data_IF_669027918515
#
_entry.id   IF_669027918515
#
_cell.length_a   1.000
_cell.length_b   1.000
_cell.length_c   1.000
_cell.angle_alpha   90.00
_cell.angle_beta   90.00
_cell.angle_gamma   90.00
#
_symmetry.space_group_name_H-M   'P 1'
#
loop_
_entity.id
_entity.type
_entity.pdbx_description
1 polymer ?
#
# COMPACT_ATOMS: atom_id res chain seq x y z
N UNK A 1 -1.58 -24.22 -7.75
CA UNK A 1 -2.41 -24.09 -6.44
C UNK A 1 -1.86 -22.34 -6.58
N UNK A 2 -2.51 -21.36 -6.12
CA UNK A 2 -1.88 -20.14 -5.93
C UNK A 2 -2.71 -19.39 -4.58
N UNK A 3 -1.89 -18.61 -3.70
CA UNK A 3 -2.48 -17.74 -2.82
C UNK A 3 -1.12 -16.48 -2.22
N UNK A 4 -1.73 -15.91 -1.25
CA UNK A 4 -0.74 -14.58 -0.90
C UNK A 4 -1.53 -13.49 -1.00
N UNK A 5 -1.24 -12.35 -0.55
CA UNK A 5 -2.17 -11.26 -0.33
C UNK A 5 -3.04 -10.07 -1.21
N UNK A 6 -2.34 -10.75 -2.45
CA UNK A 6 -2.55 -9.92 -3.42
C UNK A 6 -3.66 -10.86 -4.61
N UNK A 7 -3.86 -12.14 -3.80
CA UNK A 7 -4.53 -12.64 -4.38
C UNK A 7 -5.76 -13.25 -4.26
N UNK A 8 -6.97 -13.80 -5.20
CA UNK A 8 -8.14 -13.72 -4.78
C UNK A 8 -9.39 -15.13 -5.15
N UNK A 9 -9.89 -15.57 -4.64
CA UNK A 9 -10.86 -16.48 -5.88
C UNK A 9 -11.48 -15.95 -7.12
N UNK A 10 -11.76 -14.69 -6.57
CA UNK A 10 -12.23 -13.93 -7.63
C UNK A 10 -11.43 -13.78 -8.96
N UNK A 11 -10.30 -13.33 -8.43
CA UNK A 11 -8.51 -12.66 -9.57
C UNK A 11 -8.16 -13.92 -10.43
N UNK A 12 -8.66 -14.99 -9.18
CA UNK A 12 -7.88 -16.46 -10.12
C UNK A 12 -8.90 -17.26 -11.05
N UNK A 13 -10.50 -17.27 -10.40
CA UNK A 13 -11.29 -17.78 -11.47
C UNK A 13 -11.28 -16.63 -12.72
N UNK A 14 -11.12 -15.51 -12.22
CA UNK A 14 -11.41 -14.79 -13.78
C UNK A 14 -10.22 -14.42 -14.86
N UNK A 15 -8.97 -14.10 -13.99
CA UNK A 15 -7.67 -13.49 -14.93
C UNK A 15 -7.00 -14.68 -15.05
N UNK A 16 -6.76 -15.83 -13.99
CA UNK A 16 -5.68 -16.65 -14.27
C UNK A 16 -6.00 -18.40 -14.59
N UNK A 17 -7.18 -18.91 -13.96
CA UNK A 17 -7.48 -19.90 -14.52
C UNK A 17 -7.84 -19.80 -15.54
N UNK A 18 -8.47 -19.37 -16.56
CA UNK A 18 -8.51 -18.71 -18.17
C UNK A 18 -7.42 -19.20 -19.00
N UNK A 19 -6.40 -18.64 -18.77
CA UNK A 19 -5.31 -19.03 -19.20
C UNK A 19 -4.13 -20.75 -19.43
N UNK A 20 -4.73 -20.80 -17.92
CA UNK A 20 -4.06 -22.07 -17.58
C UNK A 20 -4.95 -23.40 -18.30
N UNK A 21 -4.52 -23.34 -19.60
CA UNK A 21 -5.03 -24.77 -20.48
C UNK A 21 -4.41 -26.14 -20.23
N UNK A 22 -2.98 -26.89 -19.37
CA UNK A 22 -2.62 -27.52 -19.12
C UNK A 22 -3.14 -27.99 -18.18
N UNK A 23 -4.24 -27.26 -17.21
CA UNK A 23 -5.31 -28.48 -16.06
C UNK A 23 -5.72 -27.26 -14.86
N UNK A 24 -6.30 -26.99 -13.62
CA UNK A 24 -6.96 -26.66 -12.79
C UNK A 24 -5.83 -25.70 -11.99
N UNK A 25 -6.23 -24.61 -12.17
CA UNK A 25 -5.82 -23.38 -11.72
C UNK A 25 -6.62 -23.14 -10.44
N UNK A 26 -5.86 -23.31 -8.91
CA UNK A 26 -7.13 -23.02 -7.59
C UNK A 26 -6.21 -22.14 -6.66
N UNK A 27 -7.14 -21.60 -6.19
CA UNK A 27 -7.06 -20.73 -5.33
C UNK A 27 -6.70 -20.99 -3.93
N UNK A 28 -6.25 -20.74 -2.46
CA UNK A 28 -5.99 -21.26 -1.32
C UNK A 28 -6.41 -20.14 -0.47
N UNK A 29 -6.99 -20.17 0.85
CA UNK A 29 -6.86 -19.52 1.43
C UNK A 29 -5.76 -18.74 2.60
N UNK A 30 -5.64 -20.16 2.66
CA UNK A 30 -4.70 -20.37 3.93
C UNK A 30 -3.82 -22.15 3.97
N UNK A 31 -2.82 -21.64 4.32
CA UNK A 31 -2.07 -22.71 4.87
C UNK A 31 -2.86 -24.04 5.09
N UNK A 32 -3.82 -23.80 5.71
CA UNK A 32 -4.73 -25.04 6.63
C UNK A 32 -5.61 -25.31 5.82
N UNK A 33 -6.00 -24.41 4.52
CA UNK A 33 -7.46 -25.35 3.27
C UNK A 33 -5.90 -25.42 2.47
N UNK A 34 -4.93 -25.37 2.15
CA UNK A 34 -3.97 -25.90 1.48
C UNK A 34 -3.63 -27.39 1.46
N UNK A 35 -3.77 -28.19 2.21
CA UNK A 35 -3.18 -29.62 2.92
C UNK A 35 -4.53 -30.17 2.33
N UNK A 36 -5.89 -30.05 2.63
CA UNK A 36 -7.00 -30.46 2.06
C UNK A 36 -7.27 -30.36 0.59
N UNK A 37 -6.77 -29.48 0.13
CA UNK A 37 -6.79 -28.87 -1.66
C UNK A 37 -5.49 -30.54 -2.17
N UNK A 38 -4.25 -30.21 -1.49
CA UNK A 38 -3.13 -31.25 -1.88
C UNK A 38 -3.71 -32.35 -1.91
N UNK A 39 -4.49 -32.77 -0.59
CA UNK A 39 -5.08 -34.08 -0.37
C UNK A 39 -6.14 -34.38 -1.88
N UNK A 40 -7.09 -33.53 -1.69
CA UNK A 40 -7.75 -33.85 -3.02
C UNK A 40 -7.19 -34.28 -4.27
N UNK A 41 -6.31 -33.18 -4.82
CA UNK A 41 -5.39 -33.50 -6.13
C UNK A 41 -4.78 -34.62 -6.55
N UNK A 42 -4.15 -35.14 -5.17
CA UNK A 42 -3.18 -36.03 -4.96
C UNK A 42 -4.33 -37.57 -5.12
N UNK A 43 -5.85 -37.33 -4.95
CA UNK A 43 -6.56 -38.45 -4.84
C UNK A 43 -6.85 -39.67 -6.13
N UNK A 44 -6.36 -40.61 -5.80
CA UNK A 44 -6.96 -41.37 -7.52
C UNK A 44 -8.09 -41.50 -8.32
N UNK A 45 -9.23 -41.30 -6.98
CA UNK A 45 -10.66 -41.91 -6.85
C UNK A 45 -10.98 -40.40 -7.23
N UNK A 46 -10.77 -39.70 -6.58
CA UNK A 46 -11.20 -37.69 -6.36
C UNK A 46 -11.19 -36.73 -7.06
N UNK A 47 -9.78 -36.74 -7.53
CA UNK A 47 -9.19 -35.72 -8.16
C UNK A 47 -10.52 -34.98 -9.50
N UNK A 48 -10.93 -35.88 -10.21
CA UNK A 48 -11.34 -35.16 -11.40
C UNK A 48 -13.15 -34.66 -10.80
N UNK A 49 -13.54 -35.24 -9.97
CA UNK A 49 -14.51 -34.44 -9.40
C UNK A 49 -14.31 -33.18 -7.95
N UNK A 50 -13.31 -33.20 -7.69
CA UNK A 50 -12.75 -31.92 -7.03
C UNK A 50 -12.11 -31.17 -8.23
N UNK A 51 -11.61 -31.04 -8.97
CA UNK A 51 -11.34 -30.31 -10.23
C UNK A 51 -12.30 -29.81 -10.86
N UNK A 52 -13.36 -30.48 -11.44
CA UNK A 52 -14.77 -30.50 -12.07
C UNK A 52 -15.48 -29.31 -11.19
N UNK A 53 -15.43 -29.82 -9.99
CA UNK A 53 -16.29 -29.00 -8.79
C UNK A 53 -15.68 -27.22 -8.92
N UNK A 54 -14.55 -27.55 -8.57
CA UNK A 54 -13.55 -26.20 -8.60
C UNK A 54 -14.10 -25.13 -10.08
N UNK A 55 -13.79 -26.08 -11.25
CA UNK A 55 -14.37 -25.62 -12.68
C UNK A 55 -15.53 -24.73 -12.57
N UNK A 56 -16.64 -25.41 -11.79
CA UNK A 56 -18.14 -25.24 -11.92
C UNK A 56 -18.49 -24.23 -11.07
N UNK A 57 -17.63 -23.66 -9.82
CA UNK A 57 -17.38 -22.79 -9.04
C UNK A 57 -16.67 -21.64 -9.52
N UNK A 58 -15.17 -21.54 -10.53
CA UNK A 58 -15.30 -20.48 -10.82
C UNK A 58 -15.43 -19.80 -12.49
N UNK A 59 -16.66 -20.56 -12.62
CA UNK A 59 -17.50 -20.48 -13.92
C UNK A 59 -18.65 -19.60 -13.22
N UNK A 60 -19.41 -19.86 -12.19
CA UNK A 60 -20.39 -18.93 -11.23
C UNK A 60 -19.51 -17.14 -10.89
N UNK A 61 -18.61 -17.46 -10.91
CA UNK A 61 -17.62 -16.30 -9.83
C UNK A 61 -17.37 -15.71 -11.05
N UNK A 62 -17.02 -15.83 -12.14
CA UNK A 62 -16.47 -15.42 -13.08
C UNK A 62 -18.05 -14.37 -13.66
N UNK A 63 -19.01 -15.57 -13.76
CA UNK A 63 -20.25 -14.58 -14.50
C UNK A 63 -20.70 -13.85 -13.66
N UNK A 64 -20.49 -13.72 -12.57
CA UNK A 64 -21.69 -12.79 -11.25
C UNK A 64 -20.42 -11.85 -11.14
N UNK A 65 -19.54 -11.99 -11.30
CA UNK A 65 -18.29 -10.80 -11.06
C UNK A 65 -18.46 -9.89 -12.40
N UNK A 66 -18.65 -10.60 -13.68
CA UNK A 66 -18.45 -9.93 -14.69
C UNK A 66 -20.24 -8.98 -15.07
N UNK A 67 -21.30 -9.39 -14.68
CA UNK A 67 -22.49 -9.08 -14.33
C UNK A 67 -22.40 -7.57 -13.14
N UNK A 68 -22.04 -8.15 -12.49
CA UNK A 68 -21.86 -6.43 -11.39
C UNK A 68 -20.72 -5.60 -11.58
N UNK A 69 -20.00 -6.09 -12.58
CA UNK A 69 -19.13 -4.84 -13.55
C UNK A 69 -19.54 -4.32 -14.44
N UNK A 70 -20.86 -4.88 -15.35
CA UNK A 70 -21.46 -4.37 -16.39
C UNK A 70 -22.81 -3.43 -15.19
N UNK A 71 -23.03 -3.79 -14.27
CA UNK A 71 -24.34 -2.68 -13.77
C UNK A 71 -23.54 -1.19 -13.26
N UNK A 72 -22.18 -1.79 -13.15
CA UNK A 72 -21.77 -0.03 -12.60
C UNK A 72 -21.52 0.74 -14.06
N UNK A 73 -22.34 1.76 -13.82
CA UNK A 73 -21.97 2.89 -14.66
C UNK A 73 -20.88 3.54 -14.35
N UNK A 74 -19.99 3.83 -15.29
CA UNK A 74 -18.52 4.49 -15.46
C UNK A 74 -19.18 5.81 -16.19
N UNK A 75 -17.99 6.77 -16.64
CA UNK A 75 -18.26 8.12 -16.86
C UNK A 75 -16.91 8.21 -17.56
N UNK A 76 -16.48 9.20 -18.72
CA UNK A 76 -15.51 9.63 -19.57
C UNK A 76 -14.48 10.50 -18.51
N UNK A 77 -13.51 10.28 -18.45
CA UNK A 77 -12.43 10.82 -17.68
C UNK A 77 -12.68 12.35 -17.77
N UNK A 78 -12.84 13.07 -18.67
CA UNK A 78 -13.59 14.78 -18.71
C UNK A 78 -14.72 14.78 -17.78
N UNK A 79 -15.37 14.09 -17.87
CA UNK A 79 -16.74 14.44 -16.70
C UNK A 79 -16.60 13.66 -15.47
N UNK A 80 -15.12 12.78 -15.24
CA UNK A 80 -15.24 12.77 -13.84
C UNK A 80 -14.14 13.76 -13.12
N UNK A 81 -13.74 14.22 -14.14
CA UNK A 81 -12.56 15.53 -13.77
C UNK A 81 -13.58 16.65 -13.60
N UNK A 82 -14.55 17.25 -14.40
CA UNK A 82 -15.86 18.11 -13.75
C UNK A 82 -16.43 17.74 -12.66
N UNK A 83 -16.14 16.67 -12.11
CA UNK A 83 -16.87 15.80 -10.70
C UNK A 83 -15.63 15.79 -9.75
N UNK A 84 -14.60 15.95 -9.92
CA UNK A 84 -13.50 16.66 -9.16
C UNK A 84 -13.96 16.94 -7.59
N UNK A 85 -12.89 16.85 -6.47
CA UNK A 85 -13.63 17.53 -5.43
C UNK A 85 -13.39 18.98 -5.76
N UNK A 86 -14.28 19.67 -4.53
CA UNK A 86 -14.02 20.97 -4.74
C UNK A 86 -14.05 21.70 -3.22
N UNK A 87 -12.61 21.47 -3.04
CA UNK A 87 -12.12 22.34 -1.94
C UNK A 87 -12.20 23.93 -1.73
N UNK A 88 -12.61 24.28 -0.24
CA UNK A 88 -12.52 26.07 -0.83
C UNK A 88 -11.14 26.51 -0.25
N UNK A 89 -10.14 26.63 -1.48
CA UNK A 89 -9.23 27.16 -1.35
C UNK A 89 -9.11 28.79 -0.83
N UNK A 90 -10.07 29.34 -0.61
CA UNK A 90 -9.87 30.77 -0.13
C UNK A 90 -9.69 30.92 1.35
N UNK A 91 -10.00 29.70 2.27
CA UNK A 91 -10.19 29.63 3.56
C UNK A 91 -8.67 29.32 3.74
N UNK A 92 -8.12 28.17 2.76
CA UNK A 92 -7.01 27.36 3.39
C UNK A 92 -5.77 28.04 3.20
N UNK A 93 -4.94 27.86 4.19
CA UNK A 93 -3.87 28.34 4.61
C UNK A 93 -2.27 27.42 4.74
N UNK A 94 -2.23 26.86 3.15
CA UNK A 94 -0.92 25.76 3.42
C UNK A 94 -0.08 25.79 4.27
N UNK A 95 0.54 25.34 5.41
CA UNK A 95 1.67 24.94 6.27
C UNK A 95 3.09 25.13 5.74
N UNK A 96 3.70 25.56 5.65
CA UNK A 96 5.35 25.60 5.02
C UNK A 96 5.98 24.41 5.55
N UNK A 97 6.50 23.49 5.17
CA UNK A 97 7.51 23.09 5.95
C UNK A 97 9.06 22.88 7.13
N UNK A 98 8.79 22.93 7.58
CA UNK A 98 10.37 23.22 8.67
C UNK A 98 12.03 23.89 7.31
N UNK A 99 11.50 22.55 6.63
CA UNK A 99 12.45 22.34 5.67
C UNK A 99 12.36 22.20 3.79
N UNK A 100 12.61 22.03 3.33
CA UNK A 100 12.63 21.64 1.47
C UNK A 100 13.74 20.96 1.20
N UNK A 101 13.80 19.99 0.69
CA UNK A 101 14.70 18.64 0.39
C UNK A 101 14.33 17.24 1.71
N UNK A 102 15.47 16.81 1.67
CA UNK A 102 15.36 15.22 2.25
C UNK A 102 16.25 15.81 4.08
N UNK A 103 15.93 14.71 4.62
CA UNK A 103 16.19 14.48 6.21
C UNK A 103 16.51 13.31 5.98
N UNK A 104 17.97 12.39 6.17
CA UNK A 104 17.82 11.26 6.74
C UNK A 104 18.15 10.86 8.59
N UNK A 105 17.69 9.55 8.57
CA UNK A 105 17.35 9.31 9.93
C UNK A 105 18.29 7.46 9.62
N UNK A 106 19.43 7.79 9.92
CA UNK A 106 20.90 6.39 9.63
C UNK A 106 20.09 5.63 11.35
N UNK A 107 19.52 5.90 12.21
CA UNK A 107 19.23 4.76 12.90
C UNK A 107 17.91 5.68 13.80
N UNK A 108 16.79 4.64 14.36
CA UNK A 108 16.19 5.08 15.48
C UNK A 108 15.84 4.31 16.73
N UNK A 109 15.30 4.76 17.89
CA UNK A 109 15.42 3.95 18.69
C UNK A 109 14.30 2.53 18.86
N UNK A 110 14.48 1.24 19.33
CA UNK A 110 13.52 0.64 18.92
C UNK A 110 12.53 0.78 19.93
N UNK A 111 13.10 0.61 21.19
CA UNK A 111 11.89 0.98 22.25
C UNK A 111 10.74 1.95 22.13
N UNK A 112 10.92 3.18 21.60
CA UNK A 112 10.12 4.11 20.90
C UNK A 112 9.18 3.65 20.01
N UNK A 113 9.99 2.85 19.06
CA UNK A 113 9.15 2.09 17.74
C UNK A 113 8.25 1.32 18.59
N UNK A 114 8.98 0.63 19.40
CA UNK A 114 7.87 -0.36 19.75
C UNK A 114 6.57 -0.07 20.69
N UNK A 115 6.21 1.19 20.78
CA UNK A 115 5.27 1.77 21.17
C UNK A 115 4.14 2.04 20.57
N UNK A 116 4.33 2.12 19.03
CA UNK A 116 3.89 2.69 18.05
C UNK A 116 3.44 1.29 16.99
N UNK A 117 3.57 0.01 17.71
CA UNK A 117 2.84 -1.21 17.30
C UNK A 117 1.39 -1.69 17.11
N UNK A 118 1.25 -1.55 15.99
CA UNK A 118 -0.72 -2.13 15.83
C UNK A 118 0.00 -3.42 15.82
N UNK A 119 -0.57 -4.51 17.02
CA UNK A 119 -0.50 -5.86 17.29
C UNK A 119 -1.96 -6.45 16.08
N UNK A 120 -2.75 -6.00 16.14
CA UNK A 120 -3.72 -6.58 15.29
C UNK A 120 -3.38 -7.45 13.93
N UNK A 121 -2.51 -7.07 13.28
CA UNK A 121 -2.13 -7.70 11.79
C UNK A 121 -0.89 -8.68 12.04
N UNK A 122 -0.44 -8.34 13.39
CA UNK A 122 0.77 -8.90 13.36
C UNK A 122 0.29 -10.84 14.14
N UNK A 123 -1.33 -10.55 14.78
CA UNK A 123 -2.34 -11.82 14.81
C UNK A 123 -2.65 -12.65 13.70
N UNK A 124 -3.44 -11.52 13.04
CA UNK A 124 -3.70 -11.95 11.28
C UNK A 124 -2.43 -12.59 10.69
N UNK A 125 -1.22 -12.29 10.64
CA UNK A 125 -0.59 -12.87 9.95
C UNK A 125 0.03 -14.24 10.94
N UNK A 126 -0.66 -15.04 12.10
CA UNK A 126 -0.55 -16.35 12.91
C UNK A 126 -2.11 -16.63 12.10
N UNK A 127 -2.94 -16.42 11.40
CA UNK A 127 -4.40 -17.29 11.18
C UNK A 127 -5.25 -16.42 12.09
N UNK A 128 -5.07 -15.79 13.58
CA UNK A 128 -5.67 -15.28 14.50
C UNK A 128 -6.80 -14.51 14.05
N UNK A 129 -7.80 -14.43 14.33
CA UNK A 129 -9.18 -13.73 13.59
C UNK A 129 -9.24 -12.67 15.08
N UNK A 130 -8.96 -11.15 15.08
CA UNK A 130 -9.65 -10.52 16.18
C UNK A 130 -8.84 -9.44 16.32
N UNK A 131 -9.40 -8.41 16.94
CA UNK A 131 -8.55 -7.04 16.99
C UNK A 131 -7.65 -7.07 18.64
N UNK A 132 -6.71 -6.99 18.59
CA UNK A 132 -5.74 -6.55 19.92
C UNK A 132 -6.95 -5.26 20.20
N UNK A 133 -6.93 -5.22 22.16
CA UNK A 133 -6.26 -6.37 22.98
C UNK A 133 -7.36 -7.29 23.08
N UNK A 134 -8.75 -7.05 22.37
CA UNK A 134 -9.89 -8.42 22.52
C UNK A 134 -9.48 -9.77 22.43
N UNK A 135 -8.99 -9.79 20.97
CA UNK A 135 -7.93 -10.90 20.74
C UNK A 135 -7.96 -11.76 21.86
N UNK A 136 -7.00 -11.41 22.61
CA UNK A 136 -6.16 -12.39 23.84
C UNK A 136 -7.70 -12.95 25.07
N UNK A 137 -9.02 -12.18 24.79
CA UNK A 137 -9.71 -12.76 25.75
C UNK A 137 -10.85 -13.88 24.86
N UNK A 138 -10.26 -14.17 23.61
CA UNK A 138 -11.16 -14.47 22.95
C UNK A 138 -11.72 -16.03 23.17
N UNK A 139 -12.83 -16.85 23.87
CA UNK A 139 -12.93 -17.72 23.67
C UNK A 139 -12.81 -18.58 23.31
N UNK A 140 -12.33 -18.81 22.12
CA UNK A 140 -11.67 -19.76 21.02
C UNK A 140 -10.24 -20.05 20.69
N UNK A 141 -9.96 -18.96 20.43
CA UNK A 141 -8.62 -18.84 20.37
C UNK A 141 -7.47 -17.80 21.60
N UNK A 142 -7.81 -17.34 22.40
CA UNK A 142 -7.49 -16.79 23.54
C UNK A 142 -6.18 -17.13 24.28
N UNK A 143 -5.91 -18.34 24.25
CA UNK A 143 -5.37 -19.10 25.18
C UNK A 143 -4.04 -19.35 23.73
N UNK A 144 -4.01 -19.43 22.78
CA UNK A 144 -3.20 -19.51 21.92
C UNK A 144 -2.46 -18.28 20.83
N UNK A 145 -3.06 -17.25 21.22
CA UNK A 145 -2.97 -15.35 21.09
C UNK A 145 -2.05 -15.04 22.47
N UNK A 146 -2.62 -15.46 23.47
CA UNK A 146 -1.70 -14.97 24.84
C UNK A 146 -0.41 -15.77 24.61
N UNK A 147 -0.09 -16.96 24.55
CA UNK A 147 1.04 -17.44 24.52
C UNK A 147 2.00 -17.34 23.25
N UNK A 148 1.42 -17.07 22.25
CA UNK A 148 2.00 -16.26 20.50
C UNK A 148 2.49 -14.92 21.42
N UNK A 149 1.71 -14.03 21.82
CA UNK A 149 1.60 -12.29 22.19
C UNK A 149 2.77 -13.05 23.51
N UNK A 150 3.20 -13.86 24.25
CA UNK A 150 4.23 -13.89 25.31
C UNK A 150 5.35 -14.50 24.53
N UNK A 151 5.63 -14.78 23.71
CA UNK A 151 6.62 -15.79 22.66
C UNK A 151 7.18 -14.19 22.07
N UNK A 152 6.27 -13.56 21.51
CA UNK A 152 6.68 -12.05 21.00
C UNK A 152 6.80 -11.00 21.12
N UNK A 153 6.56 -10.61 22.99
CA UNK A 153 7.33 -10.19 24.17
C UNK A 153 8.54 -10.26 24.25
N UNK A 154 8.76 -11.61 24.22
CA UNK A 154 9.90 -12.64 24.64
C UNK A 154 11.18 -12.03 23.60
N UNK A 155 10.65 -12.12 22.31
CA UNK A 155 11.89 -12.06 21.69
C UNK A 155 11.93 -10.75 21.22
N UNK A 156 10.63 -9.93 21.46
CA UNK A 156 10.95 -8.38 21.04
C UNK A 156 11.51 -7.50 22.26
N UNK A 157 11.86 -8.10 23.45
CA UNK A 157 12.70 -7.62 24.62
C UNK A 157 14.25 -7.71 23.63
N UNK A 158 14.36 -9.10 23.40
CA UNK A 158 15.59 -9.28 22.84
C UNK A 158 15.75 -8.37 21.70
N UNK A 159 15.45 -8.23 20.95
CA UNK A 159 15.43 -7.38 19.35
C UNK A 159 15.98 -5.91 20.34
N UNK A 160 15.34 -5.76 20.95
CA UNK A 160 15.80 -3.91 21.65
C UNK A 160 16.31 -4.37 22.44
N UNK A 161 17.01 -5.15 23.60
CA UNK A 161 17.86 -4.88 24.76
C UNK A 161 19.33 -5.02 23.68
N UNK A 162 19.11 -6.42 22.53
CA UNK A 162 20.57 -6.58 22.14
C UNK A 162 20.54 -6.04 20.70
N UNK A 163 19.30 -4.87 19.99
CA UNK A 163 19.80 -4.10 18.85
C UNK A 163 19.69 -4.55 17.41
N UNK A 164 18.92 -6.22 17.92
CA UNK A 164 18.53 -7.20 16.47
C UNK A 164 18.76 -5.86 15.30
N UNK A 165 18.10 -4.90 15.43
CA UNK A 165 17.37 -4.36 13.99
C UNK A 165 17.84 -2.78 13.89
N UNK A 166 18.44 -1.94 12.59
CA UNK A 166 18.62 -0.73 12.59
C UNK A 166 17.96 0.16 11.60
N UNK A 167 16.63 0.06 12.33
CA UNK A 167 16.01 1.13 11.77
C UNK A 167 16.22 2.23 10.67
N UNK A 168 15.92 2.69 9.67
CA UNK A 168 16.23 4.16 8.80
C UNK A 168 15.02 4.30 8.22
N UNK A 169 15.01 5.99 7.85
CA UNK A 169 14.23 6.47 7.41
C UNK A 169 15.03 7.29 6.66
N UNK A 170 14.21 7.98 5.52
CA UNK A 170 14.29 9.07 4.87
C UNK A 170 12.90 10.00 4.50
N UNK A 171 13.04 10.88 4.20
CA UNK A 171 11.63 11.72 4.30
C UNK A 171 12.10 13.13 3.38
N UNK A 172 11.37 13.54 2.82
CA UNK A 172 11.44 14.94 2.03
C UNK A 172 10.29 15.88 1.93
N UNK A 173 10.70 16.75 1.80
CA UNK A 173 9.08 17.83 1.36
C UNK A 173 9.76 18.79 0.09
N UNK A 174 8.85 19.02 -0.77
CA UNK A 174 9.13 19.89 -2.07
C UNK A 174 7.54 20.36 -2.32
N UNK A 175 7.93 22.28 -2.45
CA UNK A 175 6.99 22.75 -2.94
C UNK A 175 6.36 22.22 -3.93
N UNK A 176 5.03 22.01 -4.05
CA UNK A 176 4.28 21.25 -4.79
C UNK A 176 2.82 22.42 -5.38
N UNK A 177 2.24 21.79 -6.11
CA UNK A 177 0.84 21.84 -6.60
C UNK A 177 0.56 21.28 -7.43
N UNK A 178 -0.98 20.66 -7.66
CA UNK A 178 -2.02 20.23 -8.37
C UNK A 178 -1.59 20.93 -9.58
N UNK A 179 -1.74 19.56 -10.98
CA UNK A 179 -2.26 20.28 -12.35
C UNK A 179 -2.99 19.35 -13.05
N UNK A 180 -4.07 19.31 -13.03
CA UNK A 180 -4.61 18.43 -13.25
C UNK A 180 -5.12 17.36 -12.61
N UNK A 181 -5.11 15.94 -13.18
CA UNK A 181 -5.03 15.05 -12.07
C UNK A 181 -3.70 15.28 -11.54
N UNK A 182 -2.64 15.59 -11.29
CA UNK A 182 -1.08 15.20 -11.30
C UNK A 182 -0.68 16.12 -9.89
N UNK A 183 0.52 16.08 -9.33
CA UNK A 183 0.74 16.51 -8.30
C UNK A 183 2.17 17.25 -8.73
N UNK A 184 2.75 18.65 -9.18
CA UNK A 184 3.81 18.64 -10.47
C UNK A 184 4.87 19.31 -8.29
N UNK A 185 6.24 18.69 -8.61
CA UNK A 185 6.68 19.47 -7.62
C UNK A 185 8.14 20.65 -8.34
N UNK A 186 8.31 21.26 -6.88
CA UNK A 186 9.47 22.60 -7.65
C UNK A 186 10.67 22.60 -7.12
N UNK A 187 11.93 23.08 -8.02
CA UNK A 187 12.77 22.69 -7.18
C UNK A 187 12.80 23.60 -5.75
N UNK A 188 11.90 24.79 -5.75
CA UNK A 188 12.22 25.94 -4.83
C UNK A 188 10.96 26.94 -4.33
N UNK A 189 10.72 27.45 -3.99
CA UNK A 189 9.18 28.30 -3.33
C UNK A 189 9.11 29.13 -4.62
N UNK A 190 9.98 29.80 -5.32
CA UNK A 190 9.90 30.68 -6.42
C UNK A 190 8.94 30.01 -7.97
N UNK A 191 8.87 28.47 -7.77
CA UNK A 191 7.67 27.63 -8.73
C UNK A 191 8.49 27.63 -10.25
N UNK A 192 9.27 28.05 -10.45
CA UNK A 192 10.20 28.49 -12.03
C UNK A 192 10.42 27.36 -12.35
N UNK A 193 11.28 26.26 -11.98
CA UNK A 193 11.71 25.22 -12.57
C UNK A 193 11.18 24.00 -11.61
N UNK A 194 10.45 23.19 -12.70
CA UNK A 194 9.74 21.60 -12.57
C UNK A 194 11.39 20.87 -11.56
N UNK A 195 10.39 20.02 -10.87
CA UNK A 195 11.32 18.84 -9.89
C UNK A 195 11.09 17.64 -10.44
N UNK A 196 10.20 17.40 -10.37
CA UNK A 196 9.56 15.82 -10.82
C UNK A 196 7.38 16.24 -10.76
N UNK A 197 6.93 15.12 -11.15
CA UNK A 197 5.90 14.93 -10.85
C UNK A 197 5.41 13.79 -10.04
N UNK A 198 4.20 13.47 -9.37
CA UNK A 198 3.73 12.47 -9.29
C UNK A 198 2.30 11.91 -10.08
N UNK A 199 2.01 11.24 -10.74
CA UNK A 199 0.83 11.06 -11.41
C UNK A 199 0.12 10.40 -10.91
N UNK A 200 -1.37 10.69 -10.44
CA UNK A 200 -2.58 10.53 -9.79
C UNK A 200 -3.66 9.94 -11.32
N UNK A 201 -4.06 8.95 -10.30
CA UNK A 201 -5.51 8.65 -10.87
C UNK A 201 -6.88 8.66 -10.40
N UNK A 202 -7.59 8.94 -11.03
CA UNK A 202 -8.78 9.57 -11.23
C UNK A 202 -10.19 8.65 -11.02
N UNK A 203 -10.85 8.54 -10.10
CA UNK A 203 -12.18 7.16 -9.69
C UNK A 203 -13.12 8.08 -11.05
N UNK A 204 -13.80 6.64 -12.02
CA UNK A 204 -14.73 6.82 -13.17
C UNK A 204 -15.59 6.14 -12.44
N UNK A 205 -15.59 5.62 -12.09
CA UNK A 205 -17.32 5.54 -11.04
C UNK A 205 -18.20 6.50 -11.23
N UNK A 206 -19.14 6.54 -11.53
CA UNK A 206 -20.32 7.76 -11.45
C UNK A 206 -20.71 7.64 -10.55
N UNK A 207 -20.90 8.50 -9.25
CA UNK A 207 -20.85 9.14 -8.33
C UNK A 207 -22.77 9.80 -7.85
N UNK A 208 -23.05 9.43 -7.17
CA UNK A 208 -24.32 9.96 -6.74
C UNK A 208 -24.18 11.17 -6.00
N UNK A 209 -25.05 12.12 -6.31
CA UNK A 209 -25.14 13.18 -5.86
C UNK A 209 -24.48 13.73 -4.82
N UNK A 210 -23.77 14.99 -4.88
CA UNK A 210 -23.20 15.24 -3.07
C UNK A 210 -21.90 14.19 -3.15
N UNK A 211 -21.22 13.28 -4.09
CA UNK A 211 -19.87 13.01 -3.94
C UNK A 211 -18.89 12.66 -5.03
N UNK A 212 -17.89 13.68 -4.97
CA UNK A 212 -16.73 13.80 -5.75
C UNK A 212 -16.32 12.42 -6.39
N UNK A 213 -15.14 12.35 -7.79
CA UNK A 213 -14.67 11.65 -8.51
C UNK A 213 -13.20 11.80 -8.11
N UNK A 214 -12.54 11.31 -7.02
CA UNK A 214 -11.89 11.62 -6.07
C UNK A 214 -10.36 11.43 -7.17
N UNK A 215 -9.12 12.60 -6.88
CA UNK A 215 -7.89 12.06 -7.40
C UNK A 215 -7.57 12.60 -6.34
N UNK A 216 -5.70 12.01 -6.05
CA UNK A 216 -5.38 12.36 -4.67
C UNK A 216 -4.76 13.75 -5.28
N UNK A 217 -4.08 14.15 -6.30
CA UNK A 217 -4.07 15.67 -6.50
C UNK A 217 -5.22 16.68 -6.07
N UNK A 218 -6.49 16.02 -6.00
CA UNK A 218 -7.61 17.01 -5.52
C UNK A 218 -7.17 17.85 -3.79
N UNK A 219 -6.71 17.12 -3.65
CA UNK A 219 -5.91 17.68 -2.17
C UNK A 219 -4.53 18.48 -2.04
N UNK A 220 -4.03 18.74 -3.46
CA UNK A 220 -3.09 19.71 -2.99
C UNK A 220 -3.55 20.80 -3.81
N UNK A 221 -3.45 22.46 -3.18
CA UNK A 221 -3.44 23.51 -4.11
C UNK A 221 -3.71 23.50 -5.94
N UNK A 222 -4.21 23.89 -6.13
CA UNK A 222 -4.47 23.97 -7.64
C UNK A 222 -2.97 25.01 -8.14
N UNK A 223 -2.54 24.49 -9.44
CA UNK A 223 -1.19 25.86 -9.09
C UNK A 223 -2.03 27.24 -9.44
N UNK A 224 -3.01 27.09 -10.33
CA UNK A 224 -3.80 28.83 -10.37
C UNK A 224 -4.49 29.57 -9.49
N UNK A 225 -4.96 28.90 -8.52
CA UNK A 225 -4.66 29.26 -6.93
C UNK A 225 -3.58 30.73 -6.48
N UNK A 226 -2.40 30.17 -7.39
CA UNK A 226 -0.91 30.57 -6.40
C UNK A 226 -0.60 30.54 -4.96
N UNK A 227 -1.43 29.47 -4.22
CA UNK A 227 -1.18 29.23 -3.22
C UNK A 227 0.31 27.99 -3.10
N UNK A 228 0.67 28.73 -2.23
CA UNK A 228 2.40 28.00 -1.90
C UNK A 228 1.88 26.83 -0.95
N UNK A 229 1.60 25.75 -1.98
CA UNK A 229 1.53 24.12 -1.02
C UNK A 229 2.46 23.09 -1.43
N UNK A 230 2.59 22.03 -0.83
CA UNK A 230 3.74 21.28 -0.09
C UNK A 230 2.80 19.57 0.25
N UNK A 231 4.14 18.83 -0.52
CA UNK A 231 3.96 17.66 -1.13
C UNK A 231 5.12 16.81 0.24
N UNK A 232 4.70 15.98 0.85
CA UNK A 232 6.15 15.17 1.14
C UNK A 232 6.33 13.65 0.94
N UNK A 233 7.33 12.90 0.96
CA UNK A 233 7.57 11.27 0.55
C UNK A 233 8.40 11.29 1.85
N UNK A 234 8.67 9.48 2.37
CA UNK A 234 9.48 8.67 2.41
C UNK A 234 8.92 8.00 2.32
N UNK A 235 10.71 6.75 2.82
CA UNK A 235 10.98 5.62 2.56
C UNK A 235 11.33 5.28 4.53
N UNK A 236 10.93 4.41 4.97
CA UNK A 236 11.72 3.52 6.19
C UNK A 236 11.46 2.00 5.73
N UNK A 237 12.37 1.25 6.73
CA UNK A 237 12.62 0.03 7.55
C UNK A 237 12.89 -0.36 8.26
N UNK A 238 12.50 -1.51 9.41
CA UNK A 238 13.11 -2.10 10.18
C UNK A 238 14.48 -2.95 10.25
N UNK A 239 15.36 -2.56 8.66
CA UNK A 239 16.60 -2.34 8.87
C UNK A 239 16.85 -3.99 7.88
N UNK A 240 18.06 -4.53 7.33
CA UNK A 240 18.66 -5.15 6.42
C UNK A 240 18.98 -6.74 7.34
N UNK A 241 18.97 -6.26 8.40
CA UNK A 241 19.23 -7.59 9.28
C UNK A 241 18.10 -8.51 9.54
N UNK A 242 16.88 -8.13 9.75
CA UNK A 242 15.85 -9.17 9.62
C UNK A 242 16.44 -10.17 8.66
N UNK A 243 16.63 -10.48 7.56
CA UNK A 243 16.78 -10.94 6.89
C UNK A 243 17.86 -12.09 7.02
N UNK A 244 19.15 -11.85 7.75
CA UNK A 244 20.21 -12.69 8.24
C UNK A 244 20.04 -13.34 9.57
N UNK A 245 19.12 -12.62 10.56
CA UNK A 245 18.40 -13.65 11.72
C UNK A 245 17.60 -13.98 10.90
N UNK A 246 16.48 -14.13 10.14
CA UNK A 246 15.71 -14.82 10.38
C UNK A 246 16.02 -16.28 9.44
N UNK A 247 16.92 -16.09 8.30
CA UNK A 247 17.99 -16.79 7.53
C UNK A 247 18.55 -17.77 9.05
N UNK A 248 19.18 -17.08 10.05
CA UNK A 248 19.87 -18.27 11.52
C UNK A 248 18.88 -18.98 11.77
N UNK A 249 17.33 -18.39 12.02
CA UNK A 249 17.17 -19.17 12.47
C UNK A 249 16.26 -20.80 11.83
N UNK A 250 16.07 -20.28 10.73
CA UNK A 250 15.51 -21.10 9.60
C UNK A 250 17.41 -22.24 9.35
N UNK A 251 18.19 -22.19 8.95
CA UNK A 251 19.82 -23.07 9.43
C UNK A 251 19.47 -23.64 10.25
N UNK A 252 18.40 -23.47 11.44
CA UNK A 252 18.51 -24.44 12.78
C UNK A 252 17.44 -24.82 12.89
N UNK A 253 16.74 -24.83 11.61
CA UNK A 253 15.23 -25.63 11.29
C UNK A 253 14.52 -25.07 12.67
N UNK A 254 14.42 -23.89 13.11
CA UNK A 254 13.52 -22.61 13.87
C UNK A 254 12.16 -22.12 12.85
N UNK A 255 11.71 -22.79 12.45
CA UNK A 255 10.44 -21.73 11.59
C UNK A 255 9.95 -21.14 12.32
N UNK A 256 9.61 -21.00 13.06
CA UNK A 256 8.74 -20.53 14.27
C UNK A 256 9.36 -19.58 14.71
N UNK A 257 10.80 -19.25 15.28
CA UNK A 257 11.42 -17.93 15.61
C UNK A 257 11.97 -17.33 13.97
N UNK A 258 11.85 -17.80 12.67
CA UNK A 258 12.15 -17.65 11.94
C UNK A 258 10.95 -16.65 11.17
N UNK A 259 9.51 -17.14 11.12
CA UNK A 259 8.53 -16.81 11.05
C UNK A 259 8.30 -15.47 11.86
N UNK A 260 8.02 -15.45 13.24
CA UNK A 260 8.22 -14.59 14.63
C UNK A 260 9.13 -13.57 14.31
N UNK A 261 10.33 -13.53 13.93
CA UNK A 261 11.48 -12.51 13.81
C UNK A 261 10.98 -11.72 12.19
N UNK A 262 10.40 -12.12 11.34
CA UNK A 262 10.08 -11.53 10.03
C UNK A 262 8.51 -10.61 10.73
N UNK A 263 7.52 -11.33 11.26
CA UNK A 263 6.48 -10.62 11.74
C UNK A 263 6.45 -9.45 12.51
N UNK A 264 7.78 -9.24 13.72
CA UNK A 264 8.16 -8.56 14.13
C UNK A 264 8.85 -7.29 13.68
N UNK A 265 9.93 -7.65 12.54
CA UNK A 265 10.19 -7.01 11.84
C UNK A 265 8.63 -5.67 10.40
N UNK A 266 8.22 -6.64 10.59
CA UNK A 266 7.34 -5.84 9.60
C UNK A 266 6.19 -4.86 10.35
N UNK A 267 6.14 -5.53 11.79
CA UNK A 267 5.55 -4.53 12.84
C UNK A 267 6.70 -3.34 12.84
N UNK A 268 7.77 -3.19 13.53
CA UNK A 268 8.81 -2.48 13.21
C UNK A 268 8.51 -1.31 11.70
N UNK A 269 8.27 -2.07 10.78
CA UNK A 269 8.34 -1.23 10.09
C UNK A 269 7.20 -0.29 9.63
N UNK A 270 5.83 -0.38 9.99
CA UNK A 270 4.78 0.03 10.48
C UNK A 270 4.61 1.15 11.07
N UNK A 271 5.29 0.82 12.38
CA UNK A 271 5.51 1.46 13.62
C UNK A 271 6.16 2.51 13.23
N UNK A 272 7.12 2.54 12.48
CA UNK A 272 7.97 3.62 11.91
C UNK A 272 7.50 4.49 10.93
N UNK A 273 6.97 3.52 10.10
CA UNK A 273 5.85 4.71 9.38
C UNK A 273 4.92 5.63 10.03
N UNK A 274 4.56 4.84 11.03
CA UNK A 274 3.44 5.75 11.73
C UNK A 274 4.04 7.24 12.96
N UNK A 275 4.85 6.64 13.50
CA UNK A 275 6.27 7.23 14.14
C UNK A 275 6.64 8.70 13.02
N UNK A 276 7.05 8.44 11.97
CA UNK A 276 7.44 9.50 11.15
C UNK A 276 6.92 9.96 10.64
N UNK A 277 5.38 9.55 10.92
CA UNK A 277 4.35 10.50 9.98
C UNK A 277 4.01 11.54 11.47
N UNK A 278 3.53 10.48 12.85
CA UNK A 278 3.30 11.91 13.55
C UNK A 278 4.57 12.79 13.86
N UNK A 279 5.85 13.04 13.70
CA UNK A 279 7.02 13.48 13.80
C UNK A 279 7.09 14.73 13.01
N UNK A 280 6.41 13.91 11.50
CA UNK A 280 6.04 14.52 10.44
C UNK A 280 5.00 15.68 10.61
N UNK A 281 3.91 15.71 11.05
CA UNK A 281 2.13 16.13 11.43
C UNK A 281 2.79 17.50 12.42
N UNK A 282 3.79 16.73 13.54
CA UNK A 282 4.19 17.86 14.86
C UNK A 282 5.13 18.55 14.44
N UNK A 283 6.27 18.47 14.12
CA UNK A 283 7.88 19.14 14.01
C UNK A 283 8.07 19.82 12.69
N UNK A 284 8.03 18.61 11.62
CA UNK A 284 9.13 18.70 10.20
C UNK A 284 8.78 19.39 9.43
N UNK A 285 7.19 19.46 9.45
CA UNK A 285 5.62 20.04 8.15
C UNK A 285 4.89 20.83 9.28
N UNK A 286 4.76 20.62 11.10
CA UNK A 286 4.11 21.35 11.82
C UNK A 286 3.25 21.87 11.39
N UNK A 287 2.37 21.63 10.48
CA UNK A 287 0.50 21.62 9.92
C UNK A 287 -0.05 21.04 11.60
N UNK A 288 0.12 20.34 12.42
CA UNK A 288 -0.39 19.78 13.64
C UNK A 288 0.09 19.61 14.84
N UNK A 289 0.78 20.93 15.31
CA UNK A 289 1.91 21.15 16.30
C UNK A 289 1.04 20.97 17.68
N UNK A 290 -0.29 21.09 17.49
CA UNK A 290 -0.97 21.18 19.08
C UNK A 290 -1.27 19.52 19.18
N UNK A 291 -1.12 18.34 17.99
CA UNK A 291 -1.58 17.16 18.27
C UNK A 291 -1.40 16.25 19.28
N UNK A 292 -1.76 15.59 20.23
CA UNK A 292 -1.83 14.76 21.69
C UNK A 292 -2.05 13.72 21.54
N UNK A 293 -2.15 13.17 20.09
CA UNK A 293 -2.81 11.84 20.34
C UNK A 293 -2.16 10.71 20.76
N UNK A 294 -2.06 9.63 22.10
CA UNK A 294 -2.24 8.30 22.14
C UNK A 294 -1.74 7.59 21.04
N UNK A 295 -0.43 6.42 20.86
CA UNK A 295 -0.43 5.96 19.53
C UNK A 295 -1.26 4.58 19.33
N UNK A 296 -1.90 4.22 20.19
CA UNK A 296 -2.79 3.66 19.76
C UNK A 296 -4.08 4.29 19.54
N UNK A 297 -4.25 5.55 19.51
CA UNK A 297 -5.34 6.68 18.90
C UNK A 297 -4.98 6.72 17.30
N UNK A 298 -3.72 6.49 16.90
CA UNK A 298 -3.38 7.04 15.72
C UNK A 298 -3.71 6.04 14.80
N UNK A 299 -4.23 4.69 15.30
CA UNK A 299 -4.73 3.49 14.27
C UNK A 299 -5.73 3.62 13.53
N UNK A 300 -6.60 4.90 14.19
CA UNK A 300 -8.09 5.41 13.54
C UNK A 300 -7.49 6.34 12.78
N UNK A 301 -6.76 6.62 12.94
CA UNK A 301 -6.36 8.03 11.67
C UNK A 301 -6.92 9.14 11.54
N UNK A 302 -7.10 9.47 12.81
CA UNK A 302 -8.15 11.09 13.48
C UNK A 302 -6.88 12.22 13.37
N UNK A 303 -6.29 11.95 12.82
CA UNK A 303 -5.53 13.36 12.56
C UNK A 303 -5.56 13.76 10.95
N UNK A 304 -4.85 15.31 11.29
CA UNK A 304 -5.54 15.77 9.71
C UNK A 304 -4.09 15.32 8.82
N UNK A 305 -4.71 15.06 7.57
CA UNK A 305 -3.60 14.15 6.69
C UNK A 305 -3.60 13.02 6.14
N UNK A 306 -2.80 12.90 5.47
CA UNK A 306 -2.61 11.62 4.84
C UNK A 306 -1.20 10.48 4.38
N UNK A 307 -0.89 9.81 4.63
CA UNK A 307 -0.12 9.33 3.87
C UNK A 307 -0.05 7.76 2.82
N UNK A 308 -0.41 8.63 1.53
CA UNK A 308 -1.11 7.32 0.24
C UNK A 308 0.40 6.44 0.17
N UNK A 309 0.58 5.35 -0.05
CA UNK A 309 1.50 4.70 -0.53
C UNK A 309 1.27 4.27 -2.03
N UNK A 310 2.43 4.20 -3.14
CA UNK A 310 1.90 3.28 -4.24
C UNK A 310 2.12 1.90 -3.90
N UNK A 311 0.90 1.49 -4.57
CA UNK A 311 0.27 0.36 -4.47
C UNK A 311 -0.66 -0.19 -4.02
N UNK A 312 -1.20 1.00 -2.79
CA UNK A 312 -2.54 1.31 -2.16
C UNK A 312 -3.47 0.99 -2.97
N UNK A 313 -5.11 0.87 -2.71
CA UNK A 313 -5.94 1.47 -3.61
C UNK A 313 -6.15 2.90 -4.23
N UNK A 314 -6.14 4.03 -3.49
CA UNK A 314 -5.74 5.38 -3.62
C UNK A 314 -4.64 6.02 -4.82
N UNK A 315 -3.37 4.79 -4.88
CA UNK A 315 -2.06 5.24 -5.60
C UNK A 315 -1.75 3.80 -6.28
N UNK A 316 -2.50 2.82 -7.40
CA UNK A 316 -3.03 1.91 -7.00
C UNK A 316 -1.52 1.26 -8.84
N UNK A 317 -0.85 2.42 -9.22
CA UNK A 317 0.17 2.51 -9.95
C UNK A 317 1.71 2.57 -8.73
N UNK A 318 2.13 1.09 -9.02
CA UNK A 318 3.86 0.88 -8.61
C UNK A 318 4.79 1.67 -8.94
N UNK A 319 4.82 1.95 -9.83
CA UNK A 319 6.00 2.61 -10.73
C UNK A 319 5.97 4.26 -9.82
N UNK A 320 5.15 4.59 -9.43
CA UNK A 320 5.58 6.23 -8.88
C UNK A 320 6.24 5.95 -7.52
N UNK A 321 6.82 4.39 -6.94
CA UNK A 321 7.82 4.24 -6.77
C UNK A 321 9.11 5.05 -6.52
N UNK A 322 9.62 5.17 -7.92
CA UNK A 322 10.88 5.34 -8.79
C UNK A 322 10.89 6.85 -8.54
N UNK A 323 9.60 7.84 -9.01
CA UNK A 323 9.96 8.72 -8.74
C UNK A 323 10.19 9.11 -7.22
N UNK A 324 9.62 8.41 -6.53
CA UNK A 324 9.70 8.58 -4.86
C UNK A 324 10.98 8.45 -4.60
N UNK A 325 11.77 6.97 -4.95
CA UNK A 325 12.92 6.71 -4.53
C UNK A 325 13.65 7.98 -4.87
N UNK A 326 14.21 8.08 -5.82
CA UNK A 326 15.01 9.07 -6.80
C UNK A 326 14.89 10.21 -5.98
N UNK A 327 13.41 11.04 -5.85
CA UNK A 327 13.57 12.25 -4.85
C UNK A 327 13.82 11.87 -3.55
N UNK A 328 14.21 11.34 -3.12
CA UNK A 328 14.66 10.49 -1.48
C UNK A 328 15.98 10.45 -1.82
N UNK A 329 16.70 9.92 -2.57
CA UNK A 329 17.97 9.06 -2.81
C UNK A 329 18.03 7.66 -1.96
N UNK A 330 16.41 7.14 -1.78
CA UNK A 330 16.30 6.15 -0.80
C UNK A 330 17.05 5.26 -0.51
N UNK A 331 17.57 4.45 -1.88
CA UNK A 331 18.71 3.61 -1.67
C UNK A 331 19.56 3.69 -0.76
N UNK A 332 20.46 4.99 -1.11
CA UNK A 332 21.36 5.50 -0.50
C UNK A 332 21.25 6.15 0.78
N UNK A 333 20.33 6.46 0.97
CA UNK A 333 19.86 6.30 2.74
C UNK A 333 19.36 5.62 3.69
N UNK A 334 18.38 4.28 3.01
CA UNK A 334 18.02 3.65 3.51
C UNK A 334 18.68 2.28 3.48
N UNK A 335 19.15 1.50 2.41
CA UNK A 335 19.88 0.76 1.89
C UNK A 335 18.54 0.00 1.19
N UNK A 336 17.30 0.27 1.09
CA UNK A 336 16.18 -0.33 0.56
C UNK A 336 15.85 -0.14 -0.87
N UNK A 337 15.77 -1.66 -1.25
CA UNK A 337 16.48 -1.68 -3.08
C UNK A 337 14.87 -1.65 -3.32
N UNK A 338 14.79 -1.07 -4.90
CA UNK A 338 13.25 -1.69 -5.84
C UNK A 338 13.36 -3.08 -6.41
N UNK A 339 12.61 -4.28 -6.37
CA UNK A 339 12.89 -5.06 -7.65
C UNK A 339 12.33 -4.93 -9.00
N UNK A 340 12.20 -5.68 -9.50
CA UNK A 340 11.82 -5.45 -11.47
C UNK A 340 10.20 -5.01 -11.30
N UNK A 341 9.38 -5.48 -10.28
CA UNK A 341 8.10 -5.35 -10.03
C UNK A 341 7.91 -4.13 -8.65
N UNK A 342 8.93 -3.08 -8.81
CA UNK A 342 9.01 -2.45 -7.64
C UNK A 342 8.18 -2.71 -6.11
N UNK A 343 8.43 -3.88 -5.81
CA UNK A 343 8.55 -4.54 -3.92
C UNK A 343 9.82 -3.91 -4.06
N UNK A 344 9.41 -3.59 -2.59
CA UNK A 344 11.12 -3.29 -1.95
C UNK A 344 11.67 -4.58 -0.92
N UNK A 345 12.41 -4.10 -1.02
CA UNK A 345 14.07 -4.86 -0.70
C UNK A 345 14.92 -3.86 0.65
N UNK A 346 14.56 -4.89 2.10
CA UNK A 346 14.27 -6.07 2.35
C UNK A 346 12.65 -5.68 2.67
N UNK A 347 11.76 -6.95 3.01
CA UNK A 347 10.37 -6.96 2.99
C UNK A 347 9.38 -5.90 3.97
N UNK A 348 10.22 -5.81 5.42
CA UNK A 348 9.62 -4.89 6.18
C UNK A 348 10.15 -3.60 6.05
N UNK A 349 10.01 -3.03 4.52
CA UNK A 349 9.95 -1.56 4.29
C UNK A 349 8.36 -1.17 4.11
N UNK A 350 7.98 0.25 4.66
CA UNK A 350 7.18 1.11 4.06
C UNK A 350 7.63 2.19 3.57
N UNK A 351 6.96 2.88 2.00
CA UNK A 351 7.48 4.03 1.32
C UNK A 351 5.95 4.89 1.09
N UNK A 352 5.28 5.93 0.84
CA UNK A 352 4.53 6.64 0.50
C UNK A 352 4.68 8.53 0.36
N UNK A 353 3.77 8.78 -0.19
CA UNK A 353 3.70 10.16 -0.05
C UNK A 353 2.74 10.81 1.36
N UNK A 354 3.44 12.26 1.99
CA UNK A 354 2.70 12.61 2.88
C UNK A 354 1.93 13.79 2.21
N UNK A 355 0.24 13.96 2.43
CA UNK A 355 -0.41 14.73 1.59
C UNK A 355 -1.03 16.01 3.51
N UNK A 356 -0.64 17.05 3.29
CA UNK A 356 -1.27 17.97 4.96
C UNK A 356 -2.71 18.37 4.82
N UNK A 357 -3.26 18.20 3.49
CA UNK A 357 -4.24 19.13 3.54
C UNK A 357 -5.57 18.26 4.27
N UNK A 358 -6.19 18.99 5.28
CA UNK A 358 -7.18 18.37 6.18
C UNK A 358 -8.38 17.47 6.56
N UNK A 359 -8.95 17.95 4.97
CA UNK A 359 -10.11 17.30 4.50
C UNK A 359 -9.49 16.18 3.43
N UNK A 360 -8.18 15.50 3.78
CA UNK A 360 -7.59 14.30 3.01
C UNK A 360 -8.19 13.49 3.14
N UNK A 361 -8.84 12.52 2.39
CA UNK A 361 -8.86 10.84 2.63
C UNK A 361 -8.80 9.91 2.13
N UNK A 362 -8.40 8.35 2.43
CA UNK A 362 -8.61 7.45 1.54
C UNK A 362 -9.65 7.06 0.88
N UNK A 363 -8.96 6.67 -0.38
CA UNK A 363 -9.74 6.26 -1.04
C UNK A 363 -9.62 5.39 -2.48
N UNK A 364 -10.33 4.24 -2.91
CA UNK A 364 -10.19 3.45 -3.93
C UNK A 364 -10.52 4.06 -5.35
N UNK A 365 -9.09 4.12 -6.18
CA UNK A 365 -9.40 4.84 -7.41
C UNK A 365 -10.36 3.74 -8.51
N UNK A 366 -10.43 2.40 -7.92
CA UNK A 366 -11.25 1.40 -8.37
C UNK A 366 -10.92 1.33 -9.58
N UNK A 367 -11.89 1.00 -10.79
CA UNK A 367 -11.89 0.59 -11.72
C UNK A 367 -11.46 1.52 -13.02
N UNK A 368 -10.52 1.82 -13.96
CA UNK A 368 -10.21 2.84 -14.66
C UNK A 368 -11.10 2.65 -16.17
N UNK A 369 -11.11 3.15 -17.04
CA UNK A 369 -11.58 3.58 -18.55
C UNK A 369 -10.38 3.66 -19.24
N UNK A 370 -10.15 3.31 -20.66
CA UNK A 370 -9.35 3.11 -21.57
C UNK A 370 -9.05 4.80 -21.83
N UNK A 371 -9.46 5.44 -21.93
CA UNK A 371 -9.60 6.85 -22.13
C UNK A 371 -8.43 7.41 -21.00
N UNK A 372 -8.87 6.95 -19.60
CA UNK A 372 -7.54 7.69 -18.66
C UNK A 372 -6.30 7.03 -19.03
N UNK A 373 -6.31 5.79 -19.21
CA UNK A 373 -4.87 4.57 -19.32
C UNK A 373 -4.35 5.59 -20.47
N UNK A 374 -5.02 6.02 -21.78
CA UNK A 374 -4.52 6.33 -22.75
C UNK A 374 -3.65 7.83 -22.36
N UNK A 375 -4.77 8.93 -21.20
CA UNK A 375 -4.29 10.05 -20.86
C UNK A 375 -3.02 9.84 -20.37
N UNK A 376 -2.82 9.09 -19.10
CA UNK A 376 -2.06 9.04 -17.84
C UNK A 376 -1.01 7.91 -18.59
N UNK A 377 -0.83 7.42 -19.98
CA UNK A 377 0.53 7.08 -20.38
C UNK A 377 1.18 8.36 -21.18
N UNK A 378 0.53 8.98 -21.61
CA UNK A 378 0.89 10.22 -21.91
C UNK A 378 1.72 11.68 -21.39
N UNK A 379 0.80 11.50 -20.19
CA UNK A 379 1.57 11.99 -19.11
C UNK A 379 2.65 11.48 -18.94
N UNK A 380 2.61 10.49 -18.23
CA UNK A 380 4.13 9.67 -18.08
C UNK A 380 4.88 9.57 -19.05
N UNK A 381 4.70 9.69 -20.52
CA UNK A 381 6.01 9.34 -21.55
C UNK A 381 5.94 7.83 -21.54
N UNK A 382 4.96 6.72 -21.16
CA UNK A 382 4.86 5.63 -21.51
C UNK A 382 4.26 4.83 -22.52
N UNK A 383 4.56 4.19 -22.74
CA UNK A 383 3.19 3.27 -23.74
C UNK A 383 2.38 2.82 -23.27
N UNK A 384 1.06 2.71 -24.12
CA UNK A 384 -0.08 2.36 -23.35
C UNK A 384 -0.17 1.33 -22.83
N UNK A 385 0.35 0.03 -23.47
CA UNK A 385 0.84 -1.52 -22.87
C UNK A 385 1.48 -1.72 -21.82
N UNK A 386 2.35 -0.22 -21.61
CA UNK A 386 3.24 -0.67 -20.31
C UNK A 386 2.30 -0.24 -19.00
N UNK A 387 1.44 0.25 -19.87
CA UNK A 387 0.61 1.28 -18.25
C UNK A 387 -0.49 0.47 -18.41
N UNK A 388 -1.39 -0.55 -19.28
CA UNK A 388 -2.01 -1.28 -18.95
C UNK A 388 -1.53 -3.13 -18.66
N UNK A 389 -0.29 -2.94 -18.43
CA UNK A 389 0.81 -3.78 -17.47
C UNK A 389 0.17 -3.25 -15.90
N UNK A 390 0.88 -2.38 -15.84
CA UNK A 390 1.17 -1.85 -14.48
C UNK A 390 -0.41 -1.29 -13.99
N UNK A 391 -1.47 -0.51 -14.28
CA UNK A 391 -2.64 -0.89 -14.12
C UNK A 391 -3.70 -1.86 -14.30
N UNK A 392 -3.38 -2.98 -14.66
CA UNK A 392 -3.71 -4.32 -14.99
C UNK A 392 -4.88 -4.88 -13.61
N UNK A 393 -4.83 -4.43 -12.66
CA UNK A 393 -5.71 -5.03 -11.57
C UNK A 393 -6.88 -4.12 -11.49
N UNK A 394 -6.76 -2.20 -12.04
CA UNK A 394 -7.71 -1.58 -11.97
C UNK A 394 -8.44 -1.41 -13.36
N UNK A 395 -7.92 -2.19 -14.41
CA UNK A 395 -8.50 -1.89 -15.68
C UNK A 395 -9.99 -2.33 -16.05
N UNK A 396 -10.92 -1.63 -16.65
CA UNK A 396 -12.08 -2.16 -16.58
C UNK A 396 -12.01 -2.41 -17.86
N UNK A 397 -11.93 -2.83 -18.63
CA UNK A 397 -11.53 -3.38 -20.01
C UNK A 397 -10.11 -4.47 -19.98
N UNK A 398 -10.29 -5.51 -20.97
CA UNK A 398 -9.43 -6.30 -21.88
C UNK A 398 -8.58 -5.63 -22.91
N UNK A 399 -7.08 -5.68 -22.24
CA UNK A 399 -6.35 -4.88 -23.53
C UNK A 399 -6.22 -5.74 -24.67
N UNK A 400 -6.39 -5.12 -25.69
CA UNK A 400 -6.66 -6.39 -27.24
C UNK A 400 -4.89 -6.88 -27.23
N UNK A 401 -4.82 -7.93 -27.40
CA UNK A 401 -3.60 -9.02 -27.75
C UNK A 401 -3.33 -8.27 -29.32
N UNK A 402 -2.26 -8.22 -29.27
CA UNK A 402 -1.52 -8.05 -31.00
C UNK A 402 -1.96 -9.40 -31.79
N UNK A 403 -2.57 -9.80 -32.43
CA UNK A 403 -1.97 -10.82 -33.29
C UNK A 403 -0.36 -10.44 -33.68
N UNK A 404 0.45 -11.82 -32.98
CA UNK A 404 1.62 -12.17 -33.35
C UNK A 404 1.86 -11.87 -35.16
N UNK A 405 2.54 -10.85 -35.44
CA UNK A 405 3.16 -10.79 -36.98
C UNK A 405 4.23 -11.55 -37.50
#
# INVERSE_FOLDING_TARGET
MIGGATTSRVHTAVKIHPQYKAGQAIYVTDASRAVGVVSALLSEDGNETYVDGVKGEYAKVAEAHARAEAEKQRQPLASARENAVKLDWSAYKPTKPGFTGTKVFETYDLAELARYIDWTPFFQTWELKGRYPAILDDEKQGEAARQLFADAQAMLKKIIEENWFRPRAVIGFWPANAVGDDIRLFKDDARQEELATFFTLRQQIAKREGRANVALSDFVAPLETGLQDYVGGFVVTAGIEEVAIAERFERANDDYSSILVKALADRFAEAFAERMHEQVRKELWGYASDEAFAPEELISETYAGIRPAPGYPAQPDHTEKVTLFSLLDATKATGVTLTESYAMWPGSSVSGLYIGHPDSYYFGVAKVERDQVEDYAARKGMDVREVERWLGPVLNYVPKAVAAE
#
